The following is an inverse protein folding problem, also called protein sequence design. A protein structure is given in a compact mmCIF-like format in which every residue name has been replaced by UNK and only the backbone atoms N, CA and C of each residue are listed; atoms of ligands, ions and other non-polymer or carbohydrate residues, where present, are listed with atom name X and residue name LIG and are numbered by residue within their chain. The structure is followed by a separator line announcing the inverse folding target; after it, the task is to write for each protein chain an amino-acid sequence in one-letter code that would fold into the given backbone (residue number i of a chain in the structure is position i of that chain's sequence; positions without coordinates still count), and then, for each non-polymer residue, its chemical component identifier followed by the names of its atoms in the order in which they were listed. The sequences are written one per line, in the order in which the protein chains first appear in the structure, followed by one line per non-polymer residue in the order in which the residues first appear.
data_IF_488161569359
#
_entry.id   IF_488161569359
#
_cell.length_a   1.000
_cell.length_b   1.000
_cell.length_c   1.000
_cell.angle_alpha   90.00
_cell.angle_beta   90.00
_cell.angle_gamma   90.00
#
_symmetry.space_group_name_H-M   'P 1'
#
loop_
_entity.id
_entity.type
_entity.pdbx_description
1 polymer ?
#
# COMPACT_ATOMS: atom_id res chain seq x y z
N UNK A 1 21.99 2.85 -6.60
CA UNK A 1 21.11 4.16 -7.03
C UNK A 1 19.34 4.20 -6.54
N UNK A 2 18.80 3.19 -8.04
CA UNK A 2 17.51 2.64 -8.11
C UNK A 2 17.13 2.45 -6.54
N UNK A 3 17.71 2.20 -5.95
CA UNK A 3 17.00 1.66 -4.61
C UNK A 3 16.77 3.30 -3.83
N UNK A 4 17.98 3.85 -3.69
CA UNK A 4 17.54 4.38 -2.64
C UNK A 4 16.22 5.72 -2.84
N UNK A 5 16.79 5.84 -4.54
CA UNK A 5 15.67 6.56 -5.34
C UNK A 5 14.30 6.16 -4.66
N UNK A 6 14.27 4.81 -5.32
CA UNK A 6 12.57 4.37 -4.61
C UNK A 6 12.40 4.51 -3.24
N UNK A 7 13.20 4.59 -2.27
CA UNK A 7 13.54 4.55 -0.87
C UNK A 7 12.86 6.27 -0.72
N UNK A 8 12.91 7.12 -0.92
CA UNK A 8 13.05 8.29 -1.47
C UNK A 8 11.65 8.85 -1.99
N UNK A 9 11.34 7.99 -2.92
CA UNK A 9 9.64 8.36 -2.98
C UNK A 9 8.80 7.81 -2.64
N UNK A 10 8.98 6.96 -1.89
CA UNK A 10 8.37 6.17 -0.85
C UNK A 10 7.76 6.84 0.40
N UNK A 11 9.21 7.79 1.20
CA UNK A 11 9.22 9.05 2.46
C UNK A 11 8.36 9.69 1.77
N UNK A 12 8.88 10.07 0.32
CA UNK A 12 7.51 11.74 -0.36
C UNK A 12 6.49 11.12 -0.17
N UNK A 13 6.03 10.24 -0.80
CA UNK A 13 4.48 9.55 -0.73
C UNK A 13 3.73 9.60 0.90
N UNK A 14 4.57 8.95 1.88
CA UNK A 14 4.45 8.87 3.03
C UNK A 14 4.14 10.42 3.51
N UNK A 15 4.71 11.34 3.56
CA UNK A 15 4.94 12.82 3.90
C UNK A 15 3.28 13.40 3.70
N UNK A 16 2.75 13.24 1.92
CA UNK A 16 2.31 13.37 1.07
C UNK A 16 0.57 12.66 1.54
N UNK A 17 0.82 11.65 2.21
CA UNK A 17 -0.50 11.03 2.61
C UNK A 17 -0.97 11.28 3.69
N UNK A 18 -0.10 11.75 4.63
CA UNK A 18 -0.06 12.13 6.43
C UNK A 18 -0.44 13.58 5.96
N UNK A 19 -0.19 14.74 5.64
CA UNK A 19 0.11 15.86 5.42
C UNK A 19 -1.88 16.34 4.60
N UNK A 20 -2.24 15.22 3.55
CA UNK A 20 -3.47 15.28 3.13
C UNK A 20 -5.09 14.43 4.01
N UNK A 21 -4.04 13.67 4.74
CA UNK A 21 -5.11 13.19 5.71
C UNK A 21 -5.19 13.79 7.08
N UNK A 22 -4.43 14.63 7.50
CA UNK A 22 -4.72 15.99 8.47
C UNK A 22 -5.26 17.46 7.49
N UNK A 23 -5.09 17.36 6.61
CA UNK A 23 -6.19 18.57 5.82
C UNK A 23 -6.56 18.06 5.24
N UNK A 24 -7.82 16.41 5.04
CA UNK A 24 -9.19 16.53 4.93
C UNK A 24 -9.97 16.22 6.12
N UNK A 25 -9.47 16.00 7.60
CA UNK A 25 -10.00 15.65 8.32
C UNK A 25 -10.81 14.76 8.53
N UNK A 26 -10.48 13.55 8.06
CA UNK A 26 -10.85 11.95 8.82
C UNK A 26 -11.66 11.12 7.60
N UNK A 27 -12.09 11.65 6.84
CA UNK A 27 -13.64 11.29 6.69
C UNK A 27 -13.59 10.39 5.41
N UNK A 28 -11.96 10.16 4.69
CA UNK A 28 -11.75 9.32 3.24
C UNK A 28 -10.06 9.39 3.64
N UNK A 29 -9.74 7.96 3.88
CA UNK A 29 -8.56 8.26 4.34
C UNK A 29 -7.77 7.24 2.81
N UNK A 30 -6.88 7.58 1.97
CA UNK A 30 -6.52 6.81 1.21
C UNK A 30 -4.49 6.53 1.21
N UNK A 31 -4.63 5.13 1.03
CA UNK A 31 -3.32 4.26 1.55
C UNK A 31 -2.50 4.75 0.30
N UNK A 32 -1.98 5.70 0.09
CA UNK A 32 -0.80 5.72 -0.93
C UNK A 32 0.53 5.02 -1.20
N UNK A 33 0.59 5.05 0.36
CA UNK A 33 2.36 4.25 0.59
C UNK A 33 1.76 2.73 0.35
N UNK A 34 1.19 2.24 0.64
CA UNK A 34 0.60 0.37 0.37
C UNK A 34 0.23 0.50 -1.19
N UNK A 35 -0.55 1.56 -2.39
CA UNK A 35 -0.43 1.18 -3.26
C UNK A 35 1.14 1.10 -4.13
N UNK A 36 1.70 2.11 -3.58
CA UNK A 36 3.21 2.38 -4.10
C UNK A 36 4.15 0.83 -3.77
N UNK A 37 4.01 0.34 -2.18
CA UNK A 37 4.28 -0.75 -2.20
C UNK A 37 3.93 -1.81 -2.78
N UNK A 38 2.70 -1.88 -3.25
CA UNK A 38 2.35 -3.25 -4.23
C UNK A 38 2.79 -3.06 -5.71
N UNK A 39 2.92 -1.76 -6.08
CA UNK A 39 3.48 -1.93 -7.30
C UNK A 39 5.31 -2.37 -6.73
N UNK A 40 5.99 -1.46 -6.11
CA UNK A 40 7.41 -2.53 -6.23
C UNK A 40 7.55 -3.60 -6.28
N UNK A 41 6.53 -4.06 -5.20
CA UNK A 41 7.04 -5.71 -4.94
C UNK A 41 6.23 -6.76 -6.38
N UNK A 42 5.57 -5.65 -7.44
CA UNK A 42 5.33 -6.66 -8.77
C UNK A 42 5.99 -6.04 -9.88
N UNK A 43 7.08 -5.18 -9.81
CA UNK A 43 7.62 -4.51 -10.70
C UNK A 43 9.53 -4.77 -10.51
N UNK A 44 9.95 -4.70 -9.07
CA UNK A 44 11.22 -4.66 -8.47
C UNK A 44 11.70 -6.18 -7.87
N UNK A 45 12.95 -6.55 -7.33
CA UNK A 45 13.42 -7.23 -7.36
C UNK A 45 13.03 -7.88 -5.35
N UNK A 46 12.42 -9.23 -4.92
CA UNK A 46 11.66 -9.79 -3.96
C UNK A 46 12.28 -9.03 -2.44
N UNK A 47 13.60 -9.19 -2.70
CA UNK A 47 14.47 -8.85 -1.50
C UNK A 47 14.11 -7.17 -1.08
N UNK A 48 15.05 -6.67 -2.04
CA UNK A 48 14.74 -4.92 -1.73
C UNK A 48 13.54 -4.26 -1.66
N UNK A 49 12.07 -5.16 -2.35
CA UNK A 49 10.90 -4.57 -2.28
C UNK A 49 10.47 -5.20 -0.53
N UNK A 50 10.53 -6.20 0.25
CA UNK A 50 10.51 -6.43 1.20
C UNK A 50 11.10 -5.03 2.39
N UNK A 51 12.61 -5.32 1.82
CA UNK A 51 13.50 -4.07 3.00
C UNK A 51 12.67 -2.82 2.94
N UNK A 52 12.33 -2.47 1.71
CA UNK A 52 11.52 -1.16 1.35
C UNK A 52 10.19 -1.11 1.83
N UNK A 53 9.68 -2.00 1.95
CA UNK A 53 7.92 -1.90 2.83
C UNK A 53 8.23 -2.52 3.90
N UNK A 54 9.00 -3.16 5.04
CA UNK A 54 9.31 -2.79 6.50
C UNK A 54 9.83 -1.32 6.72
N UNK A 55 10.80 -0.46 6.39
CA UNK A 55 11.47 0.23 6.54
C UNK A 55 10.28 1.51 6.27
N UNK A 56 9.62 1.48 5.22
CA UNK A 56 8.59 2.88 5.12
C UNK A 56 6.99 2.51 5.89
N UNK A 57 7.45 1.21 6.25
CA UNK A 57 5.87 0.89 7.21
C UNK A 57 5.94 0.97 8.85
N UNK A 58 7.55 1.06 9.04
CA UNK A 58 7.87 1.35 10.26
C UNK A 58 8.02 2.90 10.52
N UNK A 59 8.35 3.34 9.14
CA UNK A 59 8.79 4.69 9.34
C UNK A 59 6.94 5.44 9.24
N UNK A 60 5.77 4.76 9.02
CA UNK A 60 4.52 5.54 8.87
C UNK A 60 4.04 5.09 10.18
N UNK A 61 3.99 4.29 11.09
CA UNK A 61 3.42 4.30 11.80
C UNK A 61 4.07 5.32 13.10
N UNK A 62 5.18 5.83 12.88
CA UNK A 62 6.08 6.74 13.79
C UNK A 62 5.57 8.31 13.14
N UNK A 63 5.42 7.99 11.98
CA UNK A 63 4.93 9.90 11.13
C UNK A 63 3.40 10.05 11.37
N UNK A 64 2.50 8.85 11.28
CA UNK A 64 1.11 8.94 11.60
C UNK A 64 0.64 9.08 12.97
N UNK A 65 1.65 8.61 14.02
CA UNK A 65 0.77 8.06 15.65
C UNK A 65 0.65 7.11 15.60
N UNK A 66 0.44 5.52 14.83
CA UNK A 66 -0.09 4.82 14.90
C UNK A 66 0.78 3.90 15.65
N UNK A 67 0.18 2.50 15.81
CA UNK A 67 0.89 1.35 16.99
C UNK A 67 2.12 0.80 15.91
N UNK A 68 3.12 1.38 16.75
CA UNK A 68 4.36 0.99 16.18
C UNK A 68 4.95 -0.52 15.97
N UNK A 69 5.46 -0.86 14.25
CA UNK A 69 5.47 -2.29 14.50
C UNK A 69 4.14 -2.72 13.43
N UNK A 70 2.63 -2.59 13.73
CA UNK A 70 1.64 -2.73 12.67
C UNK A 70 1.91 -2.59 11.12
N UNK A 71 1.73 -1.53 10.93
CA UNK A 71 1.92 -1.42 9.51
C UNK A 71 3.43 -2.00 8.84
N UNK A 72 4.73 -1.61 8.98
CA UNK A 72 5.87 -2.39 8.92
C UNK A 72 5.72 -4.10 8.68
N UNK A 73 4.54 -4.62 9.26
CA UNK A 73 4.87 -6.48 9.77
C UNK A 73 3.29 -6.49 8.32
N UNK A 74 2.64 -5.24 8.17
CA UNK A 74 1.44 -5.71 7.24
C UNK A 74 2.02 -5.33 6.34
N UNK A 75 3.04 -4.39 5.64
CA UNK A 75 3.77 -3.83 4.83
C UNK A 75 4.74 -5.03 4.00
N UNK A 76 5.63 -5.94 4.97
CA UNK A 76 6.20 -6.67 4.56
C UNK A 76 5.53 -8.24 4.56
N UNK A 77 4.38 -8.26 4.93
CA UNK A 77 4.00 -9.34 4.95
C UNK A 77 2.53 -9.62 2.76
N UNK A 78 2.45 -7.72 2.57
CA UNK A 78 2.24 -7.39 1.60
C UNK A 78 3.07 -7.41 0.11
N UNK A 79 4.41 -7.20 0.92
CA UNK A 79 5.24 -7.26 -0.18
C UNK A 79 5.71 -8.52 -0.39
N UNK A 80 5.97 -9.77 0.26
CA UNK A 80 5.98 -10.76 0.59
C UNK A 80 5.25 -11.46 -0.52
N UNK A 81 3.82 -11.44 -0.05
CA UNK A 81 2.91 -11.84 -0.69
C UNK A 81 2.72 -11.81 -2.55
N UNK A 82 2.97 -10.24 -2.40
CA UNK A 82 2.62 -10.06 -4.17
C UNK A 82 3.92 -10.02 -4.80
N UNK A 83 5.35 -10.19 -3.96
CA UNK A 83 6.52 -10.73 -4.64
C UNK A 83 7.16 -12.59 -5.27
N UNK A 84 5.80 -13.26 -4.20
CA UNK A 84 5.95 -14.53 -3.97
C UNK A 84 4.95 -15.25 -5.50
N UNK A 85 3.67 -14.13 -5.84
CA UNK A 85 2.74 -14.30 -7.11
C UNK A 85 3.23 -13.46 -7.78
N UNK A 86 4.02 -12.46 -7.91
CA UNK A 86 4.27 -11.56 -9.60
C UNK A 86 4.42 -12.36 -10.69
N UNK A 87 5.09 -13.32 -10.63
CA UNK A 87 5.87 -14.40 -11.83
C UNK A 87 3.93 -14.87 -12.90
N UNK A 88 2.95 -14.86 -11.64
CA UNK A 88 1.27 -15.53 -12.25
C UNK A 88 0.50 -14.23 -12.56
N UNK A 89 1.12 -13.40 -12.72
CA UNK A 89 0.57 -11.98 -12.70
C UNK A 89 0.81 -11.54 -14.07
N UNK A 90 -0.59 -11.03 -14.80
CA UNK A 90 -0.32 -10.48 -16.05
C UNK A 90 -0.07 -9.09 -16.40
N UNK A 91 1.22 -8.64 -16.16
CA UNK A 91 1.25 -7.51 -15.63
C UNK A 91 1.06 -6.04 -16.59
N UNK A 92 0.57 -6.85 -18.05
CA UNK A 92 0.13 -5.83 -19.17
C UNK A 92 -1.43 -5.27 -19.24
N UNK A 93 -1.85 -5.98 -18.28
CA UNK A 93 -3.40 -5.86 -18.09
C UNK A 93 -3.56 -5.22 -16.78
N UNK A 94 -3.88 -3.75 -17.04
CA UNK A 94 -3.77 -2.37 -15.97
C UNK A 94 -5.18 -2.95 -15.45
N UNK A 95 -6.30 -3.39 -15.77
CA UNK A 95 -7.61 -4.00 -15.22
C UNK A 95 -6.91 -5.31 -13.92
N UNK A 96 -5.91 -6.29 -14.44
CA UNK A 96 -5.49 -6.97 -13.66
C UNK A 96 -4.76 -6.56 -12.65
N UNK A 97 -3.68 -5.46 -12.90
CA UNK A 97 -3.24 -4.52 -11.74
C UNK A 97 -4.18 -3.67 -10.20
N UNK A 98 -5.05 -3.53 -10.81
CA UNK A 98 -6.40 -2.76 -10.17
C UNK A 98 -7.23 -3.80 -9.53
N UNK A 99 -7.45 -4.78 -10.21
CA UNK A 99 -8.02 -6.02 -9.05
C UNK A 99 -6.77 -6.31 -8.38
N UNK A 100 -5.80 -6.73 -8.50
CA UNK A 100 -4.85 -7.13 -7.59
C UNK A 100 -4.79 -5.94 -6.28
N UNK A 101 -4.07 -4.98 -6.23
CA UNK A 101 -4.50 -3.90 -5.75
C UNK A 101 -5.77 -3.63 -4.38
N UNK A 102 -7.01 -4.35 -5.16
CA UNK A 102 -8.12 -3.97 -4.76
C UNK A 102 -8.23 -4.95 -3.62
N UNK A 103 -7.47 -6.60 -4.18
CA UNK A 103 -7.90 -7.70 -2.93
C UNK A 103 -6.84 -7.33 -1.68
N UNK A 104 -5.67 -6.69 -2.22
CA UNK A 104 -4.57 -7.02 -1.34
C UNK A 104 -4.89 -5.54 -0.68
N UNK A 105 -5.51 -4.24 -0.92
CA UNK A 105 -6.00 -3.55 0.10
C UNK A 105 -7.26 -4.05 0.67
N UNK A 106 -8.07 -5.09 0.43
CA UNK A 106 -9.02 -5.20 1.44
C UNK A 106 -8.38 -6.12 2.08
N UNK A 107 -7.89 -6.87 2.31
CA UNK A 107 -6.89 -7.87 3.03
C UNK A 107 -6.54 -7.17 4.29
N UNK A 108 -5.49 -5.96 3.81
CA UNK A 108 -4.50 -5.35 4.71
C UNK A 108 -5.75 -4.19 5.26
N UNK A 109 -6.82 -3.70 4.60
CA UNK A 109 -7.75 -2.85 5.45
C UNK A 109 -8.47 -3.95 6.48
N UNK A 110 -8.95 -4.89 6.29
CA UNK A 110 -9.55 -5.92 7.10
C UNK A 110 -8.19 -6.42 8.37
N UNK A 111 -7.29 -6.82 8.18
CA UNK A 111 -5.89 -7.42 9.51
C UNK A 111 -5.70 -5.82 10.01
N UNK A 112 -5.57 -4.56 9.47
CA UNK A 112 -5.03 -3.60 10.12
C UNK A 112 -6.54 -3.11 11.05
N UNK A 113 -7.19 -3.82 10.54
CA UNK A 113 -8.96 -3.53 11.19
C UNK A 113 -9.03 -3.83 12.60
N UNK A 114 -8.42 -5.42 12.23
CA UNK A 114 -8.30 -5.91 13.46
C UNK A 114 -7.59 -5.45 14.62
N UNK A 115 -6.45 -5.77 14.06
CA UNK A 115 -5.29 -4.97 15.30
C UNK A 115 -5.60 -3.68 16.18
N UNK A 116 -6.16 -2.65 14.82
CA UNK A 116 -6.98 -1.68 15.53
C UNK A 116 -8.05 -1.78 17.03
N UNK A 117 -9.07 -2.61 16.22
CA UNK A 117 -10.12 -3.32 17.73
C UNK A 117 -9.25 -3.58 18.82
N UNK A 118 -8.31 -3.97 18.79
CA UNK A 118 -7.32 -4.50 20.25
C UNK A 118 -7.08 -3.43 20.84
N UNK A 119 -6.92 -2.46 20.40
CA UNK A 119 -6.27 -1.05 21.05
C UNK A 119 -6.87 0.36 21.11
N UNK A 120 -8.19 0.49 20.31
CA UNK A 120 -9.00 1.29 20.22
C UNK A 120 -10.42 1.33 20.07
N UNK A 121 -11.45 2.22 20.38
CA UNK A 121 -12.89 1.45 19.99
C UNK A 121 -13.22 1.14 18.76
N UNK A 122 -13.64 0.78 18.76
CA UNK A 122 -14.13 0.42 17.28
C UNK A 122 -15.19 1.03 16.52
N UNK A 123 -15.43 1.40 15.31
CA UNK A 123 -16.75 2.28 15.04
C UNK A 123 -17.52 0.69 14.91
N UNK A 124 -18.98 1.30 14.59
CA UNK A 124 -20.16 0.46 14.42
C UNK A 124 -19.31 -1.02 13.45
N UNK A 125 -19.54 -1.96 13.93
CA UNK A 125 -19.00 -3.30 13.07
C UNK A 125 -18.78 -3.10 11.80
N UNK A 126 -20.71 -2.64 11.27
CA UNK A 126 -20.93 -2.66 9.48
C UNK A 126 -20.76 -1.68 9.07
N UNK A 127 -20.37 -0.19 9.53
CA UNK A 127 -19.58 0.99 8.89
C UNK A 127 -18.46 0.42 9.35
N UNK A 128 -17.49 -0.38 10.35
CA UNK A 128 -16.24 -0.82 9.84
C UNK A 128 -15.87 -1.66 8.66
N UNK A 129 -16.49 -2.77 8.64
CA UNK A 129 -16.59 -3.32 7.45
C UNK A 129 -16.83 -3.04 5.65
N UNK A 130 -17.86 -1.93 5.91
CA UNK A 130 -18.05 -1.37 5.00
C UNK A 130 -16.93 -0.06 4.16
N UNK A 131 -16.16 0.26 5.19
CA UNK A 131 -14.85 0.98 4.56
C UNK A 131 -13.73 0.08 4.25
N UNK A 132 -13.54 -1.21 5.68
CA UNK A 132 -12.88 -1.96 4.98
C UNK A 132 -12.56 -2.57 3.55
N UNK A 133 -13.74 -3.38 3.69
CA UNK A 133 -14.09 -4.20 2.35
C UNK A 133 -14.19 -3.59 0.82
N UNK A 134 -14.60 -2.38 1.18
CA UNK A 134 -15.44 -1.22 -0.22
C UNK A 134 -14.43 0.19 -0.49
N UNK A 135 -15.24 1.00 1.02
CA UNK A 135 -14.41 2.23 0.11
C UNK A 135 -13.18 2.12 0.34
N UNK A 136 -11.67 1.72 1.23
CA UNK A 136 -10.26 1.87 1.01
C UNK A 136 -10.28 1.19 -0.29
N UNK A 137 -10.45 0.14 -0.71
CA UNK A 137 -10.04 -0.79 -1.34
C UNK A 137 -10.29 -0.46 -3.28
N UNK A 138 -11.47 0.11 -2.71
CA UNK A 138 -12.01 0.94 -4.36
C UNK A 138 -11.25 2.31 -4.60
N UNK A 139 -10.82 3.10 -3.42
CA UNK A 139 -9.98 3.81 -3.44
C UNK A 139 -8.12 3.85 -3.63
N UNK A 140 -8.31 3.01 -3.55
CA UNK A 140 -6.71 2.44 -3.50
C UNK A 140 -6.79 1.99 -5.11
N UNK A 141 -7.69 1.28 -5.66
CA UNK A 141 -7.72 0.73 -6.97
C UNK A 141 -7.75 1.83 -7.63
N UNK A 142 -8.58 2.58 -7.44
CA UNK A 142 -8.46 3.97 -8.50
C UNK A 142 -7.59 4.38 -8.36
N UNK A 143 -6.45 4.91 -7.80
CA UNK A 143 -5.40 5.44 -7.48
C UNK A 143 -4.30 4.71 -7.79
N UNK A 144 -4.65 3.21 -7.81
CA UNK A 144 -3.55 2.25 -8.80
C UNK A 144 -3.36 2.34 -10.06
N UNK A 145 -4.66 2.58 -11.12
CA UNK A 145 -4.88 2.80 -11.93
C UNK A 145 -4.34 4.22 -12.36
N UNK A 146 -4.71 5.29 -11.69
CA UNK A 146 -3.53 6.20 -12.47
C UNK A 146 -2.50 6.36 -12.29
N UNK A 147 -1.90 6.15 -10.83
CA UNK A 147 -0.09 5.86 -10.59
C UNK A 147 0.13 4.47 -12.16
N UNK A 148 -0.56 3.51 -12.64
CA UNK A 148 -0.31 2.71 -13.44
C UNK A 148 -0.15 3.17 -15.07
N UNK A 149 -1.06 3.74 -14.93
CA UNK A 149 -1.59 5.08 -16.28
C UNK A 149 0.17 6.37 -16.53
N UNK A 150 0.19 6.79 -15.35
CA UNK A 150 1.14 7.56 -15.32
C UNK A 150 2.71 7.23 -15.42
N UNK A 151 2.92 6.42 -14.98
CA UNK A 151 4.19 6.03 -14.90
C UNK A 151 4.24 4.10 -15.38
N UNK A 152 3.19 3.44 -16.12
CA UNK A 152 3.80 2.39 -16.74
C UNK A 152 4.94 2.31 -17.40
N UNK A 153 5.86 2.81 -18.12
CA UNK A 153 6.89 2.59 -18.86
C UNK A 153 8.32 2.84 -17.80
N UNK A 154 7.84 3.39 -16.81
CA UNK A 154 8.80 3.15 -15.95
C UNK A 154 8.85 1.89 -15.04
N UNK A 155 7.64 1.63 -14.45
CA UNK A 155 7.64 0.49 -13.77
C UNK A 155 7.86 -0.69 -14.78
N UNK A 156 7.68 -0.92 -16.05
CA UNK A 156 8.40 -1.94 -16.81
C UNK A 156 9.79 -1.86 -16.90
N UNK A 157 10.05 -0.69 -17.12
CA UNK A 157 11.75 -0.74 -16.87
C UNK A 157 12.45 -0.85 -15.51
N UNK A 158 11.83 -0.70 -14.30
CA UNK A 158 12.02 -1.49 -13.18
C UNK A 158 12.29 -3.03 -13.07
N UNK A 159 11.53 -3.83 -13.89
CA UNK A 159 11.62 -5.15 -14.19
C UNK A 159 12.61 -5.65 -15.28
N UNK A 160 12.90 -5.27 -16.32
CA UNK A 160 13.98 -5.45 -16.91
C UNK A 160 15.39 -5.32 -16.56
N UNK A 161 15.75 -4.40 -15.61
CA UNK A 161 17.03 -4.42 -15.00
C UNK A 161 16.99 -5.20 -13.30
#
# INVERSE_FOLDING_TARGET
MKNIMLFIIGVVILLLETFLTNFLNASVSINFLLVFIILISLYYDKNYSLVLGGILGLISDLVSGGIIGVTGVLFLATSYFISSIEKSIFKDDKKIICLLVYIVSAGYSLLNGVVSAIFFVPPSLFVALLKMIIVFPILNSLIAFVAYTLFEDRLKKLRED
#
